data_IF_314741089967
#
_entry.id   IF_314741089967
#
_cell.length_a   1.000
_cell.length_b   1.000
_cell.length_c   1.000
_cell.angle_alpha   90.00
_cell.angle_beta   90.00
_cell.angle_gamma   90.00
#
_symmetry.space_group_name_H-M   'P 1'
#
loop_
_entity.id
_entity.type
_entity.pdbx_description
1 polymer ?
#
# COMPACT_ATOMS: atom_id res chain seq x y z
N UNK A 1 11.24 -6.67 -1.70
CA UNK A 1 10.64 -6.42 -0.35
C UNK A 1 9.83 -7.71 -0.35
N UNK A 2 9.78 -8.50 0.74
CA UNK A 2 8.99 -9.91 0.75
C UNK A 2 8.00 -9.18 1.67
N UNK A 3 6.36 -9.30 1.66
CA UNK A 3 5.09 -9.05 2.20
C UNK A 3 4.87 -10.31 2.82
N UNK A 4 5.05 -10.43 4.15
CA UNK A 4 4.07 -11.55 4.83
C UNK A 4 2.65 -11.94 5.45
N UNK A 5 2.03 -10.46 5.57
CA UNK A 5 1.38 -10.05 6.04
C UNK A 5 0.61 -8.46 5.63
N UNK A 6 -0.86 -8.14 5.32
CA UNK A 6 -0.95 -6.90 5.45
C UNK A 6 -1.73 -6.78 6.97
N UNK A 7 -1.91 -5.56 7.32
CA UNK A 7 -2.32 -5.12 8.36
C UNK A 7 -3.45 -3.63 8.37
N UNK A 8 -4.59 -3.92 8.42
CA UNK A 8 -5.68 -3.04 7.78
C UNK A 8 -6.23 -1.97 9.34
N UNK A 9 -6.40 -0.68 9.16
CA UNK A 9 -7.12 -0.12 10.43
C UNK A 9 -8.28 0.31 9.02
N UNK A 10 -9.61 0.08 10.41
CA UNK A 10 -11.16 -0.27 10.23
C UNK A 10 -11.12 1.68 9.48
N UNK A 11 -10.92 2.62 9.99
CA UNK A 11 -10.66 3.79 9.36
C UNK A 11 -10.03 4.16 7.83
N UNK A 12 -8.96 2.96 7.85
CA UNK A 12 -8.53 3.50 6.31
C UNK A 12 -8.82 2.99 5.66
N UNK A 13 -9.33 1.64 5.72
CA UNK A 13 -9.93 0.69 4.73
C UNK A 13 -11.59 1.40 4.41
N UNK A 14 -11.96 2.19 5.05
CA UNK A 14 -13.84 2.74 4.84
C UNK A 14 -13.30 3.79 4.33
N UNK A 15 -12.08 5.22 4.44
CA UNK A 15 -11.62 5.79 3.36
C UNK A 15 -11.10 5.43 2.01
N UNK A 16 -10.56 4.48 1.99
CA UNK A 16 -9.76 4.05 0.42
C UNK A 16 -10.96 3.92 0.18
N UNK A 17 -12.21 3.22 0.45
CA UNK A 17 -13.50 2.56 -0.29
C UNK A 17 -14.38 4.03 -0.69
N UNK A 18 -14.46 4.86 0.26
CA UNK A 18 -15.44 5.97 0.28
C UNK A 18 -15.03 7.04 -0.65
N UNK A 19 -13.52 7.54 0.04
CA UNK A 19 -12.57 9.04 -1.09
C UNK A 19 -12.27 8.60 -1.78
N UNK A 20 -11.42 7.09 -2.13
CA UNK A 20 -10.45 6.70 -3.05
C UNK A 20 -10.72 5.52 -4.12
N UNK A 21 -12.06 5.49 -3.85
CA UNK A 21 -12.73 4.50 -4.73
C UNK A 21 -11.49 3.24 -5.24
N UNK A 22 -11.26 3.04 -4.18
CA UNK A 22 -9.47 1.80 -4.05
C UNK A 22 -10.18 0.72 -2.85
N UNK A 23 -10.56 -0.45 -3.55
CA UNK A 23 -10.80 -1.60 -2.21
C UNK A 23 -9.92 -2.24 -1.77
N UNK A 24 -9.99 -2.83 -0.79
CA UNK A 24 -8.82 -3.83 -0.22
C UNK A 24 -8.11 -4.61 -1.19
N UNK A 25 -9.36 -5.65 -1.84
CA UNK A 25 -8.73 -6.67 -2.94
C UNK A 25 -7.43 -5.80 -4.03
N UNK A 26 -7.75 -4.52 -4.24
CA UNK A 26 -7.17 -4.10 -5.19
C UNK A 26 -5.66 -3.52 -4.60
N UNK A 27 -5.71 -3.07 -3.46
CA UNK A 27 -4.41 -3.13 -2.98
C UNK A 27 -3.84 -4.36 -2.39
N UNK A 28 -4.45 -5.52 -2.64
CA UNK A 28 -3.49 -6.78 -1.93
C UNK A 28 -3.09 -7.13 -3.46
N UNK A 29 -3.58 -6.73 -4.80
CA UNK A 29 -3.50 -7.48 -5.55
C UNK A 29 -2.09 -6.38 -6.57
N UNK A 30 -2.26 -4.90 -5.87
CA UNK A 30 -1.15 -4.34 -6.58
C UNK A 30 0.40 -4.63 -5.39
N UNK A 31 -0.19 -5.13 -4.32
CA UNK A 31 0.96 -5.74 -3.27
C UNK A 31 1.30 -6.97 -3.65
N UNK A 32 0.84 -8.06 -4.20
CA UNK A 32 0.99 -9.33 -4.95
C UNK A 32 1.87 -9.29 -5.79
N UNK A 33 1.56 -8.69 -7.14
CA UNK A 33 1.99 -8.59 -8.48
C UNK A 33 3.38 -8.26 -8.54
N UNK A 34 3.61 -7.17 -9.30
CA UNK A 34 5.31 -6.73 -9.64
C UNK A 34 5.59 -4.95 -9.22
N UNK A 35 4.96 -4.91 -8.15
CA UNK A 35 5.06 -3.58 -7.40
C UNK A 35 6.78 -2.67 -7.39
N UNK A 36 6.80 -1.88 -8.00
CA UNK A 36 7.91 -1.20 -7.04
C UNK A 36 8.19 -0.37 -6.99
N UNK A 37 8.56 -0.53 -5.29
CA UNK A 37 8.88 -0.05 -3.85
C UNK A 37 9.72 0.74 -3.51
N UNK A 38 8.97 1.92 -3.39
CA UNK A 38 9.90 3.10 -3.25
C UNK A 38 10.32 3.69 -1.52
N UNK A 39 11.08 3.75 -1.15
CA UNK A 39 11.12 4.18 0.55
C UNK A 39 10.47 5.71 0.28
N UNK A 40 10.21 5.92 1.44
CA UNK A 40 9.65 7.42 1.40
C UNK A 40 10.51 8.26 2.37
N UNK A 41 10.34 7.62 3.73
CA UNK A 41 10.77 8.07 4.92
C UNK A 41 10.95 7.42 6.14
N UNK A 42 11.74 7.69 7.01
CA UNK A 42 11.73 7.26 8.38
C UNK A 42 10.41 7.07 8.95
N UNK A 43 10.03 6.03 9.40
CA UNK A 43 8.94 5.86 10.70
C UNK A 43 9.53 6.88 11.70
N UNK A 44 8.20 6.81 12.73
CA UNK A 44 8.20 7.47 14.12
C UNK A 44 9.07 6.23 15.13
N UNK A 45 8.79 5.12 14.77
CA UNK A 45 9.60 3.92 15.33
C UNK A 45 10.36 3.18 14.36
N UNK A 46 11.96 2.68 15.03
CA UNK A 46 12.79 2.07 14.26
C UNK A 46 11.94 0.70 13.93
N UNK A 47 12.48 0.84 12.74
CA UNK A 47 12.18 -0.32 11.64
C UNK A 47 10.57 -0.39 11.76
N UNK A 48 10.18 0.61 11.44
CA UNK A 48 9.05 0.98 10.74
C UNK A 48 9.13 2.00 9.78
N UNK A 49 9.56 2.23 8.65
CA UNK A 49 9.84 2.90 7.39
C UNK A 49 8.88 2.87 6.56
N UNK A 50 8.14 4.35 5.86
CA UNK A 50 7.41 4.33 5.41
C UNK A 50 7.89 4.09 3.82
N UNK A 51 7.35 3.14 3.16
CA UNK A 51 7.64 2.75 1.78
C UNK A 51 6.09 3.02 1.08
N UNK A 52 6.15 3.53 -0.10
CA UNK A 52 5.23 3.46 -1.71
C UNK A 52 5.40 2.21 -2.32
N UNK A 53 4.34 1.93 -2.65
CA UNK A 53 4.50 0.43 -3.85
C UNK A 53 3.75 1.19 -4.94
N UNK A 54 4.41 1.46 -5.99
CA UNK A 54 3.79 1.39 -7.52
C UNK A 54 3.43 0.46 -8.08
N UNK A 55 2.21 0.28 -8.35
CA UNK A 55 1.88 -1.34 -9.20
C UNK A 55 0.80 -1.63 -9.91
N UNK A 56 0.15 -2.25 -10.68
CA UNK A 56 -1.19 -2.42 -10.90
C UNK A 56 -1.90 -3.95 -10.66
N UNK A 57 -3.48 -3.19 -10.27
CA UNK A 57 -4.31 -4.24 -10.43
C UNK A 57 -4.60 -5.28 -11.22
N UNK A 58 -4.94 -6.54 -10.92
CA UNK A 58 -5.39 -7.53 -11.85
C UNK A 58 -6.43 -6.98 -12.99
N UNK A 59 -7.14 -5.74 -12.71
CA UNK A 59 -8.34 -5.69 -13.53
C UNK A 59 -7.09 -4.35 -14.50
N UNK A 60 -6.07 -4.23 -13.99
CA UNK A 60 -5.55 -2.88 -14.56
C UNK A 60 -5.04 -1.69 -14.25
N UNK A 61 -6.18 -1.17 -13.35
CA UNK A 61 -5.53 -0.25 -12.47
C UNK A 61 -3.85 -0.11 -12.16
N UNK A 62 -3.50 1.43 -11.93
CA UNK A 62 -2.55 1.74 -11.46
C UNK A 62 -2.86 2.68 -10.28
N UNK A 63 -1.81 2.05 -9.11
CA UNK A 63 -2.13 2.05 -7.79
C UNK A 63 -1.14 2.77 -7.23
N UNK A 64 -1.00 3.97 -6.82
CA UNK A 64 0.01 4.46 -5.87
C UNK A 64 -0.66 3.98 -4.13
N UNK A 65 0.12 2.62 -3.51
CA UNK A 65 0.12 2.22 -1.75
C UNK A 65 1.11 3.04 -0.87
N UNK A 66 0.87 3.54 -0.46
CA UNK A 66 1.73 4.28 1.42
C UNK A 66 1.38 3.27 2.43
N UNK A 67 2.45 2.73 2.90
CA UNK A 67 2.75 1.64 3.88
C UNK A 67 3.63 1.65 4.72
N UNK A 68 3.37 1.69 6.09
CA UNK A 68 4.66 1.02 6.78
C UNK A 68 5.20 -0.59 6.76
N UNK A 69 6.70 -0.52 6.35
CA UNK A 69 6.79 -2.03 6.47
C UNK A 69 7.80 -2.19 7.89
N UNK A 70 6.73 -3.16 8.27
CA UNK A 70 7.25 -3.51 10.12
C UNK A 70 8.50 -4.70 9.55
N UNK A 71 9.38 -4.77 10.68
CA UNK A 71 10.32 -6.28 10.44
C UNK A 71 9.99 -7.37 11.01
N UNK A 72 8.61 -7.78 11.46
CA UNK A 72 8.29 -8.71 11.33
C UNK A 72 7.66 -9.24 9.78
N UNK A 73 8.02 -8.52 8.49
CA UNK A 73 6.93 -8.70 7.10
C UNK A 73 5.68 -8.08 6.82
N UNK A 74 5.29 -7.12 7.88
CA UNK A 74 4.02 -6.72 7.72
C UNK A 74 3.70 -5.89 6.93
N UNK A 75 2.98 -5.76 6.38
CA UNK A 75 2.92 -4.05 5.89
C UNK A 75 1.20 -3.54 6.46
N UNK A 76 1.30 -2.22 7.37
CA UNK A 76 0.43 -1.17 7.58
C UNK A 76 0.04 -0.85 6.45
N UNK A 77 -0.93 -0.76 6.18
CA UNK A 77 -1.43 0.75 5.20
C UNK A 77 -1.82 1.81 5.49
N UNK A 78 -1.47 2.78 4.82
CA UNK A 78 -1.53 4.34 5.44
C UNK A 78 -2.61 4.93 4.31
N UNK A 79 -2.52 4.48 3.19
CA UNK A 79 -3.19 4.88 1.97
C UNK A 79 -3.08 4.21 1.08
N UNK A 80 -4.01 4.28 0.13
CA UNK A 80 -3.72 3.55 -1.38
C UNK A 80 -5.06 4.77 -2.59
N UNK A 81 -4.44 5.18 -3.58
CA UNK A 81 -5.20 5.98 -4.72
C UNK A 81 -4.46 5.78 -5.81
N UNK A 82 -5.84 6.06 -7.40
CA UNK A 82 -4.91 6.03 -8.29
C UNK A 82 -3.69 6.78 -8.46
N UNK A 83 -2.70 6.56 -9.61
CA UNK A 83 -2.16 6.87 -10.25
C UNK A 83 -2.41 7.75 -10.99
N UNK A 84 -2.27 9.49 -11.30
CA UNK A 84 -2.57 9.78 -12.14
C UNK A 84 -2.22 9.50 -13.57
N UNK A 85 -2.48 9.18 -15.05
CA UNK A 85 -2.10 9.50 -16.08
C UNK A 85 -1.66 10.50 -16.18
N UNK A 86 -0.51 10.67 -16.93
CA UNK A 86 0.26 11.83 -17.25
C UNK A 86 -0.35 12.48 -18.76
#
# INVERSE_FOLDING_TARGET
MKIDGIIWLRDIADKLEFKHNVTIEEVEETLNNKPKFRFVEKGQRKGEDVYMALGRTDSGRHLSVLFIYKRTKETLILSARDMADK
#
